data_IF_711006860040
#
_entry.id   IF_711006860040
#
_cell.length_a   1.000
_cell.length_b   1.000
_cell.length_c   1.000
_cell.angle_alpha   90.00
_cell.angle_beta   90.00
_cell.angle_gamma   90.00
#
_symmetry.space_group_name_H-M   'P 1'
#
loop_
_entity.id
_entity.type
_entity.pdbx_description
1 polymer ?
#
# COMPACT_ATOMS: atom_id res chain seq x y z
N UNK A 1 6.46 24.73 -5.45
CA UNK A 1 5.49 23.21 -4.77
C UNK A 1 6.08 22.97 -3.41
N UNK A 2 4.99 22.47 -2.91
CA UNK A 2 5.50 21.69 -1.87
C UNK A 2 5.96 20.13 -1.88
N UNK A 3 7.20 20.17 -2.10
CA UNK A 3 8.00 19.13 -2.54
C UNK A 3 8.12 17.79 -1.86
N UNK A 4 7.03 17.95 -0.65
CA UNK A 4 7.12 16.26 0.38
C UNK A 4 5.31 16.64 0.69
N UNK A 5 4.80 15.50 0.49
CA UNK A 5 3.75 15.11 1.30
C UNK A 5 4.32 14.73 2.65
N UNK A 6 3.34 15.72 3.80
CA UNK A 6 3.62 14.74 5.48
C UNK A 6 2.79 14.09 5.55
N UNK A 7 3.17 12.55 5.38
CA UNK A 7 2.31 11.49 6.08
C UNK A 7 2.30 11.23 7.58
N UNK A 8 1.40 12.14 8.15
CA UNK A 8 1.71 10.66 9.54
C UNK A 8 1.97 9.80 9.95
N UNK A 9 2.57 9.17 10.92
CA UNK A 9 3.16 7.72 10.68
C UNK A 9 2.85 7.07 12.22
N UNK A 10 1.19 6.25 12.56
CA UNK A 10 1.05 5.84 14.15
C UNK A 10 2.48 4.22 14.03
N UNK A 11 3.27 4.46 14.98
CA UNK A 11 3.93 2.66 15.04
C UNK A 11 3.52 2.06 15.75
N UNK A 12 3.77 1.26 15.46
CA UNK A 12 3.21 -0.35 16.77
C UNK A 12 4.17 -0.50 17.42
N UNK A 13 3.46 -0.87 18.45
CA UNK A 13 4.10 -0.77 19.75
C UNK A 13 4.99 -2.26 20.16
N UNK A 14 4.67 -3.43 19.16
CA UNK A 14 5.54 -4.35 19.17
C UNK A 14 5.71 -4.84 17.48
N UNK A 15 7.00 -4.79 17.23
CA UNK A 15 7.47 -5.39 15.92
C UNK A 15 7.51 -6.45 15.55
N UNK A 16 7.30 -7.11 14.26
CA UNK A 16 7.16 -8.62 13.80
C UNK A 16 9.07 -9.26 13.45
N UNK A 17 9.62 -8.07 13.46
CA UNK A 17 11.22 -8.53 12.97
C UNK A 17 11.89 -9.16 14.02
N UNK A 18 11.61 -9.59 14.97
CA UNK A 18 12.36 -9.97 15.83
C UNK A 18 11.69 -11.59 15.93
N UNK A 19 10.76 -11.86 15.32
CA UNK A 19 10.21 -12.98 14.98
C UNK A 19 9.97 -13.70 13.60
N UNK A 20 10.45 -12.48 13.02
CA UNK A 20 10.81 -13.13 11.44
C UNK A 20 11.48 -13.60 11.65
N UNK A 21 11.62 -15.12 10.55
CA UNK A 21 12.67 -15.93 10.11
C UNK A 21 12.77 -15.24 8.43
N UNK A 22 13.76 -14.65 8.64
CA UNK A 22 14.54 -14.24 7.36
C UNK A 22 14.95 -15.46 6.21
N UNK A 23 15.26 -16.69 7.09
CA UNK A 23 16.25 -17.51 6.15
C UNK A 23 14.75 -18.28 5.43
N UNK A 24 13.26 -18.86 5.86
CA UNK A 24 12.53 -19.22 5.14
C UNK A 24 11.58 -18.17 4.90
N UNK A 25 11.81 -17.51 4.51
CA UNK A 25 10.26 -16.48 3.48
C UNK A 25 9.47 -17.07 2.82
N UNK A 26 8.32 -17.48 3.06
CA UNK A 26 6.89 -18.16 1.77
C UNK A 26 6.46 -16.37 1.41
N UNK A 27 6.34 -16.31 0.11
CA UNK A 27 5.70 -15.55 -0.70
C UNK A 27 4.13 -15.23 -0.57
N UNK A 28 4.35 -13.81 0.23
CA UNK A 28 2.67 -13.54 0.58
C UNK A 28 2.21 -14.05 1.66
N UNK A 29 2.98 -14.34 2.87
CA UNK A 29 2.64 -15.14 4.46
C UNK A 29 3.75 -14.43 5.19
N UNK A 30 4.22 -13.33 5.13
CA UNK A 30 5.08 -12.60 6.12
C UNK A 30 4.70 -10.90 5.86
N UNK A 31 3.87 -10.54 6.31
CA UNK A 31 3.51 -9.00 6.71
C UNK A 31 3.80 -8.31 7.76
N UNK A 32 4.71 -7.29 6.75
CA UNK A 32 5.44 -5.90 7.45
C UNK A 32 4.28 -5.54 8.93
N UNK A 33 4.70 -4.90 9.86
CA UNK A 33 4.18 -4.10 10.59
C UNK A 33 2.90 -3.15 10.69
N UNK A 34 3.28 -2.31 9.10
CA UNK A 34 2.70 -1.01 9.01
C UNK A 34 1.95 -1.28 7.44
N UNK A 35 0.97 -0.76 7.09
CA UNK A 35 0.23 -0.48 6.01
C UNK A 35 0.09 1.07 6.00
N UNK A 36 0.28 1.35 4.65
CA UNK A 36 -0.48 2.77 4.10
C UNK A 36 -1.53 2.58 3.73
N UNK A 37 -2.70 4.24 4.07
CA UNK A 37 -4.09 3.48 3.89
C UNK A 37 -4.48 5.40 3.42
N UNK A 38 -4.92 5.48 2.41
CA UNK A 38 -5.75 6.77 1.99
C UNK A 38 -7.06 6.64 1.50
N UNK A 39 -7.74 7.77 2.05
CA UNK A 39 -9.34 7.61 1.60
C UNK A 39 -9.52 8.85 0.27
N UNK A 40 -10.38 8.08 -0.21
CA UNK A 40 -11.21 8.85 -1.24
C UNK A 40 -12.25 9.74 -1.18
N UNK A 41 -12.87 10.56 -0.99
CA UNK A 41 -14.06 11.73 -1.08
C UNK A 41 -14.40 12.48 -1.24
N UNK A 42 -15.58 12.91 -2.28
CA UNK A 42 -15.90 14.22 -2.48
C UNK A 42 -15.71 14.85 -3.91
N UNK A 43 -14.35 13.53 -4.54
CA UNK A 43 -13.64 13.47 -5.40
C UNK A 43 -11.79 14.19 -5.23
N UNK A 44 -11.49 13.98 -3.98
CA UNK A 44 -10.44 13.91 -3.54
C UNK A 44 -9.52 12.71 -2.92
N UNK A 45 -8.35 12.49 -3.22
CA UNK A 45 -7.48 11.46 -2.04
C UNK A 45 -7.62 12.67 -0.69
N UNK A 46 -7.98 11.82 0.55
CA UNK A 46 -7.44 12.37 1.31
C UNK A 46 -6.95 11.56 2.94
N UNK A 47 -6.45 11.92 3.75
CA UNK A 47 -6.41 11.11 4.88
C UNK A 47 -5.20 9.74 4.76
N UNK A 48 -4.59 10.61 3.76
CA UNK A 48 -3.12 10.08 3.88
C UNK A 48 -2.57 9.24 4.91
N UNK A 49 -2.02 8.21 5.47
CA UNK A 49 -1.58 7.81 6.71
C UNK A 49 -0.46 6.36 6.40
N UNK A 50 -0.02 6.30 7.61
CA UNK A 50 0.73 4.72 7.77
C UNK A 50 0.31 4.55 9.34
N UNK A 51 -0.12 3.45 9.09
CA UNK A 51 -0.68 3.04 10.24
C UNK A 51 -0.26 1.43 10.77
N UNK A 52 -0.59 0.62 11.74
CA UNK A 52 -0.36 -0.35 12.32
C UNK A 52 -0.82 -1.38 11.31
N UNK A 53 -0.67 -2.99 10.95
CA UNK A 53 -1.35 -3.54 10.23
C UNK A 53 -2.71 -4.20 10.67
N UNK A 54 -3.43 -4.36 10.12
CA UNK A 54 -5.11 -4.85 10.62
C UNK A 54 -6.01 -4.68 9.71
N UNK A 55 -6.92 -5.51 10.02
CA UNK A 55 -8.02 -5.68 9.55
C UNK A 55 -8.77 -4.22 8.55
N UNK A 56 -9.19 -4.57 7.90
CA UNK A 56 -9.95 -3.76 7.06
C UNK A 56 -11.43 -3.61 7.36
N UNK A 57 -12.12 -2.77 8.15
CA UNK A 57 -13.12 -2.60 8.37
C UNK A 57 -14.18 -2.09 6.95
N UNK A 58 -15.32 -3.16 6.74
CA UNK A 58 -15.87 -2.56 5.43
C UNK A 58 -17.57 -3.09 5.80
N UNK A 59 -18.26 -2.00 4.85
CA UNK A 59 -19.37 -2.02 4.58
C UNK A 59 -19.74 -3.13 4.06
N UNK A 60 -21.16 -3.97 4.49
CA UNK A 60 -21.42 -5.22 3.77
C UNK A 60 -21.83 -5.14 2.43
N UNK A 61 -22.33 -4.36 1.82
CA UNK A 61 -22.40 -3.10 0.82
C UNK A 61 -21.44 -2.94 0.07
N UNK A 62 -20.46 -3.09 0.27
CA UNK A 62 -18.90 -2.30 -0.37
C UNK A 62 -19.10 -2.89 -1.96
N UNK A 63 -18.40 -1.76 -2.96
CA UNK A 63 -18.90 -2.69 -4.28
C UNK A 63 -17.33 -3.20 -4.64
N UNK A 64 -16.13 -3.26 -3.81
CA UNK A 64 -15.63 -4.24 -4.53
C UNK A 64 -15.68 -5.49 -3.64
N UNK A 65 -16.57 -5.72 -2.85
CA UNK A 65 -17.29 -7.20 -2.49
C UNK A 65 -18.42 -7.72 -3.62
N UNK A 66 -19.05 -7.20 -4.05
CA UNK A 66 -20.27 -7.41 -4.56
C UNK A 66 -20.12 -7.22 -6.45
N UNK A 67 -19.47 -6.17 -6.76
CA UNK A 67 -19.09 -5.90 -8.45
C UNK A 67 -17.87 -6.26 -8.21
N UNK A 68 -16.64 -6.86 -7.60
CA UNK A 68 -15.29 -6.76 -8.12
C UNK A 68 -15.03 -5.69 -8.27
N UNK A 69 -15.04 -4.27 -7.71
CA UNK A 69 -14.14 -2.95 -8.31
C UNK A 69 -13.06 -2.64 -7.10
N UNK A 70 -12.08 -3.05 -7.48
CA UNK A 70 -11.27 -3.32 -6.81
C UNK A 70 -10.23 -3.55 -7.75
N UNK A 71 -8.77 -3.00 -7.92
CA UNK A 71 -7.32 -3.07 -8.48
C UNK A 71 -6.23 -3.24 -7.75
N UNK A 72 -5.08 -3.48 -7.99
CA UNK A 72 -3.86 -3.88 -7.16
C UNK A 72 -2.71 -3.75 -8.00
N UNK A 73 -1.02 -3.40 -7.59
CA UNK A 73 -0.47 -3.42 -7.77
C UNK A 73 1.11 -4.45 -7.21
N UNK A 74 1.93 -5.00 -7.85
CA UNK A 74 2.81 -5.69 -7.35
C UNK A 74 4.26 -5.35 -7.60
N UNK A 75 5.03 -4.99 -7.13
CA UNK A 75 6.32 -4.35 -7.12
C UNK A 75 7.39 -4.74 -5.70
N UNK A 76 8.35 -4.47 -6.22
CA UNK A 76 9.62 -5.14 -5.08
C UNK A 76 10.42 -4.30 -4.72
N UNK A 77 10.75 -3.93 -3.56
CA UNK A 77 11.76 -3.44 -2.93
C UNK A 77 12.87 -4.06 -2.34
N UNK A 78 14.50 -3.93 -2.84
CA UNK A 78 15.31 -4.61 -3.01
C UNK A 78 16.42 -3.37 -1.79
N UNK A 79 17.39 -4.31 -1.31
CA UNK A 79 18.26 -3.48 -0.37
C UNK A 79 19.52 -3.88 -0.93
N UNK A 80 20.22 -2.94 -1.27
CA UNK A 80 22.09 -3.27 -1.69
C UNK A 80 22.80 -3.38 -0.70
N UNK A 81 24.08 -3.77 -0.96
CA UNK A 81 25.03 -3.85 -0.10
C UNK A 81 25.61 -2.56 0.50
N UNK A 82 24.99 -1.56 0.05
CA UNK A 82 25.62 -0.23 0.74
C UNK A 82 24.52 -0.04 1.55
N UNK A 83 23.01 -0.52 1.91
CA UNK A 83 21.74 -0.85 2.74
C UNK A 83 20.79 0.18 1.95
N UNK A 84 20.76 0.73 1.21
CA UNK A 84 19.95 1.23 0.32
C UNK A 84 18.85 0.70 -0.11
N UNK A 85 18.24 1.11 0.36
CA UNK A 85 16.22 0.57 -0.23
C UNK A 85 15.95 1.14 -2.23
N UNK A 86 16.30 0.25 -2.87
CA UNK A 86 15.93 0.55 -4.04
C UNK A 86 14.61 0.29 -4.70
N UNK A 87 13.67 0.48 -5.48
CA UNK A 87 12.54 0.05 -6.16
C UNK A 87 12.69 0.26 -7.50
N UNK A 88 12.13 -0.93 -8.46
CA UNK A 88 12.27 -1.10 -9.49
C UNK A 88 11.33 -0.10 -10.61
N UNK A 89 11.46 0.75 -11.26
CA UNK A 89 10.26 1.53 -12.32
C UNK A 89 9.20 1.34 -11.32
N UNK A 90 9.03 2.08 -10.49
CA UNK A 90 8.11 2.41 -9.11
C UNK A 90 6.86 2.94 -10.42
N UNK A 91 7.42 4.15 -10.88
CA UNK A 91 6.33 4.95 -12.14
C UNK A 91 5.87 4.14 -13.13
N UNK A 92 6.27 2.97 -13.92
CA UNK A 92 5.49 2.11 -14.59
C UNK A 92 4.40 1.52 -13.72
N UNK A 93 4.59 1.30 -12.38
CA UNK A 93 3.81 0.61 -11.94
C UNK A 93 2.37 1.66 -11.77
N UNK A 94 3.01 2.92 -11.14
CA UNK A 94 1.86 3.91 -11.01
C UNK A 94 0.83 4.20 -12.31
N UNK A 95 1.74 4.01 -13.59
CA UNK A 95 0.92 3.84 -14.69
C UNK A 95 -0.14 3.11 -14.64
N UNK A 96 0.08 1.98 -15.15
CA UNK A 96 -0.50 0.66 -14.91
C UNK A 96 -2.14 0.88 -13.77
N UNK A 97 -1.45 1.03 -12.92
CA UNK A 97 -2.77 1.37 -11.48
C UNK A 97 -3.81 2.38 -11.91
N UNK A 98 -3.40 3.36 -12.74
CA UNK A 98 -3.76 4.69 -13.02
C UNK A 98 -4.74 3.76 -14.13
N UNK A 99 -4.16 3.30 -15.53
CA UNK A 99 -4.73 2.38 -16.82
C UNK A 99 -6.05 1.28 -16.06
N UNK A 100 -5.82 0.61 -15.11
CA UNK A 100 -6.99 -0.32 -14.06
C UNK A 100 -7.53 1.07 -13.72
N UNK A 101 -7.48 1.95 -12.40
CA UNK A 101 -8.38 2.93 -12.27
C UNK A 101 -9.61 3.36 -13.04
N UNK A 102 -8.78 3.80 -14.61
CA UNK A 102 -9.92 4.51 -15.78
C UNK A 102 -10.61 3.38 -16.03
N UNK A 103 -10.34 2.46 -16.52
CA UNK A 103 -10.93 0.66 -16.73
C UNK A 103 -12.09 0.74 -16.08
N UNK A 104 -11.81 0.70 -14.34
CA UNK A 104 -12.73 0.15 -13.25
C UNK A 104 -13.61 1.28 -13.40
N UNK A 105 -13.70 2.61 -13.37
CA UNK A 105 -14.36 3.96 -12.75
C UNK A 105 -13.80 4.36 -11.72
N UNK A 106 -12.88 4.16 -11.10
CA UNK A 106 -12.30 4.21 -10.09
C UNK A 106 -11.31 5.47 -10.24
N UNK A 107 -10.70 6.34 -8.86
CA UNK A 107 -10.06 7.47 -8.98
C UNK A 107 -8.75 7.02 -9.41
N UNK A 108 -7.97 8.15 -10.54
CA UNK A 108 -6.32 8.42 -10.80
C UNK A 108 -5.82 8.64 -9.18
N UNK A 109 -4.50 7.94 -9.42
CA UNK A 109 -3.88 8.64 -8.02
C UNK A 109 -2.90 9.24 -8.45
#
# INVERSE_FOLDING_TARGET
MKTSLAIPITKTSKSRIPETDFSNLVFGKVISDHMFVADYQNGEWTNARIEPYAPLVLNPANAALHYGQSIFEGLKAYKNEQGEILVFRADANARRMNESAARMCMPAI
#
